data_IF_740427768724
#
_entry.id   IF_740427768724
#
_cell.length_a   1.000
_cell.length_b   1.000
_cell.length_c   1.000
_cell.angle_alpha   90.00
_cell.angle_beta   90.00
_cell.angle_gamma   90.00
#
_symmetry.space_group_name_H-M   'P 1'
#
loop_
_entity.id
_entity.type
_entity.pdbx_description
1 polymer ?
#
# COMPACT_ATOMS: atom_id res chain seq x y z
N UNK A 1 -37.47 7.83 -16.29
CA UNK A 1 -36.11 7.46 -16.52
C UNK A 1 -35.58 6.57 -14.80
N UNK A 2 -36.97 6.15 -13.90
CA UNK A 2 -36.57 4.96 -13.00
C UNK A 2 -36.98 3.38 -13.44
N UNK A 3 -37.72 3.84 -14.37
CA UNK A 3 -38.38 2.13 -15.51
C UNK A 3 -37.02 1.81 -16.07
N UNK A 4 -36.32 2.35 -16.61
CA UNK A 4 -34.73 2.32 -17.32
C UNK A 4 -33.79 1.95 -16.39
N UNK A 5 -33.34 2.93 -15.23
CA UNK A 5 -32.56 2.43 -14.02
C UNK A 5 -32.81 0.92 -13.26
N UNK A 6 -34.28 0.73 -13.08
CA UNK A 6 -34.69 -0.53 -12.65
C UNK A 6 -34.03 -1.62 -13.69
N UNK A 7 -34.12 -1.59 -14.77
CA UNK A 7 -34.11 -2.53 -15.66
C UNK A 7 -32.50 -2.55 -16.00
N UNK A 8 -31.98 -1.77 -16.15
CA UNK A 8 -30.15 -1.79 -16.21
C UNK A 8 -29.62 -2.35 -14.61
N UNK A 9 -30.45 -2.01 -13.58
CA UNK A 9 -29.78 -2.75 -12.19
C UNK A 9 -30.14 -4.06 -12.26
N UNK A 10 -30.72 -4.75 -13.43
CA UNK A 10 -31.16 -6.02 -13.28
C UNK A 10 -30.52 -7.01 -13.94
N UNK A 11 -30.34 -8.13 -13.83
CA UNK A 11 -29.43 -9.08 -14.36
C UNK A 11 -29.74 -9.37 -16.06
N UNK A 12 -30.42 -8.92 -16.73
CA UNK A 12 -31.07 -9.30 -17.51
C UNK A 12 -30.65 -7.51 -18.65
N UNK A 13 -30.89 -6.37 -18.23
CA UNK A 13 -29.27 -5.24 -18.56
C UNK A 13 -28.81 -5.59 -20.31
N UNK A 14 -28.45 -6.78 -20.60
CA UNK A 14 -27.88 -7.26 -21.84
C UNK A 14 -28.95 -7.37 -22.69
N UNK A 15 -30.35 -7.34 -22.24
CA UNK A 15 -31.75 -7.53 -23.41
C UNK A 15 -31.48 -6.40 -23.93
N UNK A 16 -30.65 -5.11 -23.72
CA UNK A 16 -31.13 -3.65 -23.79
C UNK A 16 -29.99 -3.43 -24.78
N UNK A 17 -30.10 -3.78 -26.56
CA UNK A 17 -29.26 -3.33 -27.12
C UNK A 17 -27.58 -2.87 -26.62
N UNK A 18 -26.53 -3.12 -27.19
CA UNK A 18 -25.37 -2.34 -26.45
C UNK A 18 -25.16 -0.07 -26.79
N UNK A 19 -25.96 -0.51 -27.82
CA UNK A 19 -25.68 1.32 -29.04
C UNK A 19 -27.10 1.87 -28.12
N UNK A 20 -28.08 1.15 -27.70
CA UNK A 20 -29.22 1.78 -26.80
C UNK A 20 -28.97 2.00 -25.31
N UNK A 21 -27.99 1.41 -24.69
CA UNK A 21 -26.92 1.11 -23.70
C UNK A 21 -26.03 2.33 -23.34
N UNK A 22 -25.17 3.03 -24.31
CA UNK A 22 -24.57 3.91 -24.84
C UNK A 22 -25.20 5.46 -24.72
N UNK A 23 -26.45 5.25 -25.92
CA UNK A 23 -27.52 6.25 -25.95
C UNK A 23 -27.84 6.80 -24.48
N UNK A 24 -28.63 5.99 -23.90
CA UNK A 24 -29.02 6.16 -22.47
C UNK A 24 -28.21 7.04 -21.31
N UNK A 25 -26.82 6.61 -22.05
CA UNK A 25 -25.95 7.36 -20.42
C UNK A 25 -25.93 9.01 -21.29
N UNK A 26 -25.30 8.31 -22.55
CA UNK A 26 -25.21 9.95 -23.37
C UNK A 26 -26.38 11.16 -23.20
N UNK A 27 -27.32 10.88 -23.14
CA UNK A 27 -28.78 11.58 -23.29
C UNK A 27 -29.16 11.93 -21.70
N UNK A 28 -28.94 10.92 -21.16
CA UNK A 28 -28.99 11.57 -19.08
C UNK A 28 -28.24 12.24 -19.00
N UNK A 29 -26.66 12.36 -19.31
CA UNK A 29 -25.71 13.37 -19.07
C UNK A 29 -26.33 14.54 -19.91
N UNK A 30 -26.93 14.63 -21.14
CA UNK A 30 -27.14 15.89 -22.21
C UNK A 30 -28.37 16.27 -20.93
N UNK A 31 -29.14 15.36 -20.41
CA UNK A 31 -30.04 16.34 -19.60
C UNK A 31 -29.76 16.68 -18.27
N UNK A 32 -28.82 15.99 -17.43
CA UNK A 32 -28.04 16.29 -16.87
C UNK A 32 -27.44 18.10 -16.69
N UNK A 33 -26.77 18.20 -17.82
CA UNK A 33 -26.36 19.51 -17.73
C UNK A 33 -27.25 20.86 -18.26
N UNK A 34 -28.71 20.35 -18.72
CA UNK A 34 -29.97 21.09 -18.90
C UNK A 34 -30.77 21.32 -17.71
N UNK A 35 -29.96 20.93 -16.48
CA UNK A 35 -31.01 20.61 -15.39
C UNK A 35 -32.05 20.25 -15.24
N UNK A 36 -32.46 19.14 -16.34
CA UNK A 36 -33.76 18.72 -16.78
C UNK A 36 -33.53 17.29 -15.89
N UNK A 37 -32.13 16.86 -15.23
CA UNK A 37 -32.06 15.62 -14.62
C UNK A 37 -31.17 15.67 -13.38
N UNK A 38 -31.79 15.72 -12.38
CA UNK A 38 -31.08 15.34 -10.78
C UNK A 38 -30.18 14.09 -10.80
N UNK A 39 -28.76 15.02 -10.13
CA UNK A 39 -27.74 14.01 -10.47
C UNK A 39 -27.48 12.54 -9.49
N UNK A 40 -28.33 12.40 -8.59
CA UNK A 40 -28.99 11.63 -8.04
C UNK A 40 -29.22 10.72 -8.73
N UNK A 41 -30.17 10.85 -9.75
CA UNK A 41 -31.13 9.90 -10.80
C UNK A 41 -29.76 9.54 -11.76
N UNK A 42 -29.37 10.42 -12.34
CA UNK A 42 -28.05 10.54 -13.12
C UNK A 42 -26.68 9.10 -12.20
N UNK A 43 -26.56 9.33 -10.82
CA UNK A 43 -25.68 8.35 -10.34
C UNK A 43 -26.37 7.07 -10.60
N UNK A 44 -27.83 6.85 -10.11
CA UNK A 44 -28.52 5.73 -10.02
C UNK A 44 -28.41 5.05 -11.33
N UNK A 45 -28.10 5.72 -12.55
CA UNK A 45 -27.93 5.09 -13.68
C UNK A 45 -26.78 5.09 -14.37
N UNK A 46 -26.10 5.16 -13.64
CA UNK A 46 -24.41 4.74 -14.01
C UNK A 46 -23.82 3.92 -13.57
N UNK A 47 -24.46 3.55 -12.26
CA UNK A 47 -24.11 2.26 -11.05
C UNK A 47 -23.98 0.82 -11.99
N UNK A 48 -24.93 0.66 -13.08
CA UNK A 48 -24.88 -0.60 -13.86
C UNK A 48 -23.49 -0.83 -14.69
N UNK A 49 -22.56 0.33 -14.91
CA UNK A 49 -21.32 -0.04 -15.80
C UNK A 49 -20.44 -0.93 -14.60
N UNK A 50 -20.32 -0.93 -13.75
CA UNK A 50 -19.27 -1.90 -12.67
C UNK A 50 -19.97 -3.30 -12.80
N UNK A 51 -20.60 -3.80 -13.66
CA UNK A 51 -21.06 -4.80 -14.46
C UNK A 51 -20.93 -4.70 -16.15
N UNK A 52 -20.92 -4.15 -16.55
CA UNK A 52 -21.03 -3.92 -18.19
C UNK A 52 -18.87 -4.16 -18.67
N UNK A 53 -19.63 -5.08 -19.68
CA UNK A 53 -18.32 -5.36 -20.04
C UNK A 53 -18.10 -5.10 -21.58
N UNK A 54 -19.04 -4.51 -22.21
CA UNK A 54 -18.96 -3.90 -23.45
C UNK A 54 -18.54 -2.47 -23.41
N UNK A 55 -17.08 -2.30 -23.85
CA UNK A 55 -16.99 -0.97 -24.07
C UNK A 55 -17.52 -0.05 -25.01
N UNK A 56 -18.26 -0.60 -25.86
CA UNK A 56 -18.97 0.08 -26.55
C UNK A 56 -20.42 1.48 -25.81
N UNK A 57 -20.76 0.83 -24.48
CA UNK A 57 -21.63 0.87 -23.79
C UNK A 57 -20.82 2.19 -22.87
N UNK A 58 -19.89 1.93 -22.28
CA UNK A 58 -19.06 2.52 -21.62
C UNK A 58 -18.51 3.64 -22.45
N UNK A 59 -18.29 4.42 -23.53
CA UNK A 59 -17.92 5.40 -24.30
C UNK A 59 -18.43 6.54 -24.30
N UNK A 60 -19.83 6.36 -23.77
CA UNK A 60 -20.27 7.86 -23.53
C UNK A 60 -19.64 8.45 -21.86
N UNK A 61 -19.33 7.39 -21.45
CA UNK A 61 -18.78 7.86 -19.69
C UNK A 61 -17.73 8.21 -20.14
N UNK A 62 -16.58 7.39 -20.77
CA UNK A 62 -15.13 8.03 -20.69
C UNK A 62 -14.88 9.57 -21.38
N UNK A 63 -16.23 9.64 -22.34
CA UNK A 63 -16.10 11.25 -22.82
C UNK A 63 -16.37 12.04 -21.78
N UNK A 64 -17.45 11.81 -21.32
CA UNK A 64 -17.99 12.36 -19.64
C UNK A 64 -16.80 13.20 -18.91
N UNK A 65 -16.09 11.57 -18.20
CA UNK A 65 -14.80 11.91 -17.84
C UNK A 65 -13.99 12.96 -17.97
N UNK A 66 -13.71 12.60 -19.51
CA UNK A 66 -12.17 13.35 -20.21
C UNK A 66 -12.74 14.75 -20.03
N UNK A 67 -14.05 15.12 -20.58
CA UNK A 67 -14.57 16.60 -20.27
C UNK A 67 -14.44 17.32 -18.48
N UNK A 68 -14.71 16.47 -18.27
CA UNK A 68 -14.56 16.79 -16.25
C UNK A 68 -13.47 16.40 -15.71
N UNK A 69 -12.40 16.51 -16.44
CA UNK A 69 -11.09 15.90 -15.91
C UNK A 69 -10.79 16.52 -14.84
N UNK A 70 -10.51 18.12 -14.99
CA UNK A 70 -10.68 18.97 -14.00
C UNK A 70 -11.06 19.07 -12.73
N UNK A 71 -12.14 18.90 -12.67
CA UNK A 71 -12.87 18.49 -11.47
C UNK A 71 -12.80 17.41 -10.52
N UNK A 72 -11.62 16.23 -10.97
CA UNK A 72 -11.39 15.24 -10.03
C UNK A 72 -9.62 15.43 -9.41
N UNK A 73 -9.45 17.53 -9.87
CA UNK A 73 -8.36 17.58 -9.26
C UNK A 73 -8.80 18.59 -8.27
N UNK A 74 -10.03 18.82 -8.23
CA UNK A 74 -10.75 19.82 -7.11
C UNK A 74 -11.09 19.32 -5.59
N UNK A 75 -10.84 20.12 -4.78
CA UNK A 75 -11.52 19.31 -3.73
C UNK A 75 -12.62 19.08 -3.15
N UNK A 76 -13.68 19.90 -4.00
CA UNK A 76 -15.63 19.37 -3.80
C UNK A 76 -15.53 18.16 -4.63
N UNK A 77 -14.32 17.55 -5.42
CA UNK A 77 -14.97 16.13 -5.92
C UNK A 77 -14.48 14.80 -5.21
N UNK A 78 -14.51 14.92 -3.89
CA UNK A 78 -14.21 13.94 -2.44
C UNK A 78 -15.19 13.57 -2.27
N UNK A 79 -16.95 13.60 -2.52
CA UNK A 79 -17.68 12.64 -2.53
C UNK A 79 -17.61 12.38 -3.58
N UNK A 80 -18.15 12.42 -4.96
CA UNK A 80 -17.91 11.53 -6.15
C UNK A 80 -16.58 10.44 -6.17
N UNK A 81 -15.71 10.52 -6.16
CA UNK A 81 -14.59 9.88 -6.56
C UNK A 81 -14.54 8.68 -5.81
N UNK A 82 -15.08 8.18 -4.53
CA UNK A 82 -15.25 6.73 -4.11
C UNK A 82 -16.63 5.99 -4.90
N UNK A 83 -17.74 7.06 -5.36
CA UNK A 83 -18.36 6.57 -6.33
C UNK A 83 -18.07 5.94 -7.26
N UNK A 84 -17.18 6.66 -7.89
CA UNK A 84 -16.34 6.17 -9.68
C UNK A 84 -14.96 5.06 -9.25
N UNK A 85 -14.53 4.67 -8.00
CA UNK A 85 -14.03 3.71 -8.19
C UNK A 85 -14.47 2.64 -7.71
N UNK A 86 -15.91 2.26 -6.70
CA UNK A 86 -16.35 1.53 -7.11
C UNK A 86 -16.79 0.76 -8.32
N UNK A 87 -17.32 1.82 -9.38
CA UNK A 87 -17.69 1.39 -10.97
C UNK A 87 -16.87 0.62 -11.74
N UNK A 88 -15.62 1.35 -10.89
CA UNK A 88 -14.39 0.88 -11.87
C UNK A 88 -13.46 -0.41 -11.61
N UNK A 89 -13.56 -0.38 -9.98
CA UNK A 89 -13.30 -1.93 -8.85
C UNK A 89 -14.14 -2.81 -9.70
N UNK A 90 -15.71 -2.54 -9.78
CA UNK A 90 -16.24 -3.43 -10.88
C UNK A 90 -16.12 -4.55 -11.68
N UNK A 91 -15.76 -3.17 -12.73
CA UNK A 91 -15.54 -3.47 -14.23
C UNK A 91 -14.27 -4.55 -14.11
N UNK A 92 -13.19 -3.69 -13.61
CA UNK A 92 -11.74 -4.36 -13.34
C UNK A 92 -12.03 -5.43 -12.37
N UNK A 93 -12.53 -5.87 -11.68
CA UNK A 93 -12.77 -7.52 -10.90
C UNK A 93 -13.26 -8.73 -12.14
N UNK A 94 -14.10 -8.06 -13.62
CA UNK A 94 -14.61 -8.72 -14.51
C UNK A 94 -13.46 -8.78 -15.67
N UNK A 95 -12.81 -7.83 -15.91
CA UNK A 95 -12.17 -7.62 -17.41
C UNK A 95 -10.60 -8.02 -16.74
N UNK A 96 -10.50 -7.98 -15.96
CA UNK A 96 -8.85 -8.52 -15.20
C UNK A 96 -7.81 -7.21 -15.19
N UNK A 97 -6.63 -7.04 -14.88
CA UNK A 97 -5.82 -6.34 -14.43
C UNK A 97 -4.70 -6.49 -15.62
N UNK A 98 -4.52 -7.79 -15.75
CA UNK A 98 -3.38 -8.56 -16.96
C UNK A 98 -3.84 -8.29 -18.26
N UNK A 99 -2.70 -7.92 -19.25
CA UNK A 99 -3.35 -8.01 -20.75
C UNK A 99 -3.59 -9.70 -21.07
N UNK A 100 -4.73 -10.11 -21.39
CA UNK A 100 -4.53 -11.45 -22.21
C UNK A 100 -4.30 -11.21 -23.92
N UNK A 101 -3.83 -11.94 -24.53
CA UNK A 101 -3.83 -11.90 -26.13
C UNK A 101 -5.00 -12.67 -26.64
N UNK A 102 -5.54 -13.32 -25.91
CA UNK A 102 -6.61 -13.61 -26.23
C UNK A 102 -8.16 -12.91 -26.14
N UNK A 103 -8.17 -11.77 -25.56
CA UNK A 103 -9.21 -10.92 -25.33
C UNK A 103 -8.92 -10.00 -26.94
N UNK A 104 -10.61 -10.03 -27.10
CA UNK A 104 -10.82 -9.09 -28.34
C UNK A 104 -10.46 -7.61 -28.25
N UNK A 105 -10.10 -6.57 -28.93
CA UNK A 105 -9.75 -5.14 -28.83
C UNK A 105 -10.23 -4.05 -28.06
N UNK A 106 -11.27 -4.24 -28.33
CA UNK A 106 -12.66 -3.40 -27.67
C UNK A 106 -12.11 -4.01 -25.84
N UNK A 107 -12.19 -4.78 -25.81
CA UNK A 107 -12.13 -5.49 -23.98
C UNK A 107 -10.39 -5.26 -23.99
N UNK A 108 -9.53 -5.09 -24.61
CA UNK A 108 -8.31 -4.77 -24.13
C UNK A 108 -8.22 -3.26 -24.30
N UNK A 109 -8.70 -2.34 -25.00
CA UNK A 109 -9.34 -0.28 -24.68
C UNK A 109 -10.39 -0.65 -23.78
N UNK A 110 -11.44 -1.39 -22.94
CA UNK A 110 -12.31 -1.29 -21.49
C UNK A 110 -11.52 -1.03 -20.47
N UNK A 111 -10.31 -2.48 -20.72
CA UNK A 111 -9.19 -2.26 -19.86
C UNK A 111 -8.49 -1.26 -19.45
N UNK A 112 -7.89 -0.96 -20.48
CA UNK A 112 -6.58 0.07 -20.25
C UNK A 112 -7.34 1.73 -20.27
N UNK A 113 -8.30 1.69 -20.52
CA UNK A 113 -9.55 3.10 -19.85
C UNK A 113 -9.52 3.15 -18.47
N UNK A 114 -10.23 1.85 -17.85
CA UNK A 114 -10.69 2.17 -16.83
C UNK A 114 -9.69 1.86 -15.71
N UNK A 115 -8.66 1.03 -16.13
CA UNK A 115 -7.40 1.35 -15.13
C UNK A 115 -6.76 2.89 -14.83
N UNK A 116 -7.06 3.47 -16.17
CA UNK A 116 -6.39 4.57 -16.34
C UNK A 116 -7.21 5.53 -15.65
N UNK A 117 -8.56 5.48 -15.44
CA UNK A 117 -9.42 5.96 -14.60
C UNK A 117 -9.41 6.36 -13.12
N UNK A 118 -9.99 4.57 -13.04
CA UNK A 118 -9.20 4.35 -12.09
C UNK A 118 -8.67 4.93 -10.86
N UNK A 119 -7.08 4.89 -11.69
CA UNK A 119 -5.57 5.73 -11.12
C UNK A 119 -6.30 7.26 -10.85
N UNK A 120 -6.84 7.51 -11.96
CA UNK A 120 -7.30 9.07 -11.50
C UNK A 120 -7.86 9.82 -10.41
N UNK A 121 -9.43 8.83 -10.30
CA UNK A 121 -10.31 8.98 -9.36
C UNK A 121 -9.91 8.57 -8.25
N UNK A 122 -8.88 7.77 -8.20
CA UNK A 122 -8.70 7.19 -6.68
C UNK A 122 -7.79 8.58 -5.59
N UNK A 123 -8.03 8.28 -4.51
CA UNK A 123 -6.86 9.44 -4.06
C UNK A 123 -5.78 9.08 -3.89
N UNK A 124 -5.16 10.15 -3.57
CA UNK A 124 -3.90 10.01 -3.64
C UNK A 124 -3.11 8.96 -2.87
N UNK A 125 -3.35 8.74 -1.73
CA UNK A 125 -2.81 7.66 -0.51
C UNK A 125 -2.59 6.34 -1.45
N UNK A 126 -3.74 5.77 -2.04
CA UNK A 126 -3.82 4.66 -2.98
C UNK A 126 -2.62 4.12 -3.89
N UNK A 127 -2.12 6.01 -4.40
CA UNK A 127 -1.10 5.41 -5.25
C UNK A 127 0.31 5.09 -4.40
N UNK A 128 0.57 5.96 -2.95
CA UNK A 128 1.71 5.42 -2.33
C UNK A 128 1.58 4.11 -2.14
N UNK A 129 0.29 3.54 -1.55
CA UNK A 129 -0.07 2.09 -1.13
C UNK A 129 0.44 0.82 -1.99
N UNK A 130 -0.31 1.50 -3.59
CA UNK A 130 -0.25 0.13 -4.73
C UNK A 130 1.22 0.51 -5.19
N UNK A 131 2.04 1.21 -5.33
CA UNK A 131 3.68 1.35 -5.46
C UNK A 131 3.93 0.85 -4.57
N UNK A 132 3.74 0.81 -3.35
CA UNK A 132 4.57 0.33 -2.20
C UNK A 132 4.27 -0.90 -2.11
N UNK A 133 3.31 -1.97 -1.81
CA UNK A 133 2.76 -3.43 -2.38
C UNK A 133 3.67 -4.01 -3.58
N UNK A 134 3.40 -3.14 -4.73
CA UNK A 134 4.31 -3.35 -5.87
C UNK A 134 5.57 -3.43 -6.19
N UNK A 135 6.46 -2.90 -5.46
CA UNK A 135 7.36 -2.79 -5.21
C UNK A 135 8.24 -3.66 -3.88
N UNK A 136 7.51 -3.80 -3.06
CA UNK A 136 7.62 -4.90 -1.62
C UNK A 136 8.48 -6.32 -2.77
N UNK A 137 7.12 -6.56 -3.62
CA UNK A 137 7.37 -8.46 -4.21
C UNK A 137 8.04 -7.55 -5.69
N UNK A 138 8.20 -6.69 -6.41
CA UNK A 138 9.28 -6.35 -7.57
C UNK A 138 10.37 -7.27 -7.58
N UNK A 139 10.94 -7.56 -8.82
CA UNK A 139 11.39 -8.49 -9.30
C UNK A 139 12.71 -7.37 -9.96
N UNK A 140 13.56 -7.56 -10.00
CA UNK A 140 15.08 -6.55 -10.49
C UNK A 140 14.19 -6.08 -11.47
N UNK A 141 13.64 -6.89 -12.70
CA UNK A 141 13.22 -5.84 -13.93
C UNK A 141 12.18 -5.09 -13.53
N UNK A 142 11.06 -5.02 -12.70
CA UNK A 142 9.88 -4.80 -12.44
C UNK A 142 10.70 -3.05 -11.84
N UNK A 143 11.39 -3.37 -11.08
CA UNK A 143 12.28 -2.56 -10.37
C UNK A 143 13.39 -1.38 -11.28
N UNK A 144 13.47 -1.98 -12.08
CA UNK A 144 14.39 -1.49 -13.45
C UNK A 144 13.64 -0.18 -13.77
N UNK A 145 12.78 -0.72 -14.41
CA UNK A 145 11.24 -0.01 -15.30
C UNK A 145 11.07 1.34 -14.15
N UNK A 146 11.23 1.29 -12.91
CA UNK A 146 10.23 2.22 -11.84
C UNK A 146 11.70 3.38 -11.54
N UNK A 147 13.03 2.60 -11.93
CA UNK A 147 14.26 3.11 -12.05
C UNK A 147 14.40 4.32 -13.03
N UNK A 148 13.95 3.56 -14.29
CA UNK A 148 14.12 4.41 -15.51
C UNK A 148 12.51 5.48 -15.63
N UNK A 149 11.68 5.29 -15.27
CA UNK A 149 10.56 6.11 -14.84
C UNK A 149 10.98 7.61 -13.74
N UNK A 150 11.66 6.85 -12.87
CA UNK A 150 12.59 8.13 -12.22
C UNK A 150 13.26 8.97 -12.70
N UNK A 151 14.33 8.41 -13.72
CA UNK A 151 15.22 9.64 -14.13
C UNK A 151 14.71 10.33 -15.61
N UNK A 152 13.64 9.81 -15.92
CA UNK A 152 12.74 10.84 -16.92
C UNK A 152 11.75 11.91 -16.09
N UNK A 153 11.39 11.28 -15.09
CA UNK A 153 10.45 12.39 -14.23
C UNK A 153 10.27 13.41 -13.55
N UNK A 154 12.37 12.93 -12.83
CA UNK A 154 12.55 13.40 -11.42
C UNK A 154 11.89 13.53 -10.68
N UNK A 155 10.93 12.52 -10.61
CA UNK A 155 9.88 12.90 -9.42
C UNK A 155 10.29 12.46 -7.78
N UNK A 156 10.72 13.31 -6.84
CA UNK A 156 11.33 13.21 -5.71
C UNK A 156 10.41 11.92 -4.75
N UNK A 157 8.68 12.18 -5.14
CA UNK A 157 7.97 11.57 -4.27
C UNK A 157 7.85 9.80 -4.63
N UNK A 158 8.43 9.79 -6.08
CA UNK A 158 8.52 8.44 -6.70
C UNK A 158 9.95 7.69 -6.19
N UNK A 159 11.41 8.30 -6.11
CA UNK A 159 12.33 7.98 -5.30
C UNK A 159 12.10 7.38 -3.94
N UNK A 160 11.79 8.51 -3.18
CA UNK A 160 11.21 7.75 -1.97
C UNK A 160 10.21 6.74 -1.79
N UNK A 161 8.93 6.44 -2.52
CA UNK A 161 8.62 5.65 -2.48
C UNK A 161 9.15 4.12 -3.21
N UNK A 162 9.90 4.15 -4.04
CA UNK A 162 10.98 3.14 -4.24
C UNK A 162 12.18 2.74 -3.03
N UNK A 163 12.35 3.53 -2.92
CA UNK A 163 13.88 2.75 -1.70
C UNK A 163 12.79 2.71 -0.55
N UNK A 164 11.94 3.50 0.19
CA UNK A 164 11.33 2.99 1.10
C UNK A 164 10.78 1.86 1.50
N UNK A 165 9.73 1.40 -0.17
CA UNK A 165 9.08 -0.21 -0.10
C UNK A 165 9.40 -1.20 -0.86
N UNK A 166 10.59 -0.92 -1.11
CA UNK A 166 11.64 -1.95 -1.69
C UNK A 166 12.22 -3.63 -0.51
N UNK A 167 11.68 -4.52 -0.58
CA UNK A 167 12.14 -5.04 0.68
C UNK A 167 12.94 -6.25 0.29
N UNK A 168 13.29 -6.28 -0.98
CA UNK A 168 14.15 -7.09 -1.15
C UNK A 168 15.63 -6.66 -1.13
N UNK A 169 16.69 -7.13 -0.65
CA UNK A 169 17.82 -7.01 -0.39
C UNK A 169 18.72 -6.70 -1.06
N UNK A 170 18.44 -7.48 -2.62
CA UNK A 170 19.40 -7.38 -3.70
C UNK A 170 19.45 -6.19 -4.21
N UNK A 171 18.14 -5.90 -4.45
CA UNK A 171 17.80 -4.17 -5.25
C UNK A 171 17.87 -3.25 -4.61
N UNK A 172 17.82 -3.27 -2.80
CA UNK A 172 18.68 -2.27 -2.24
C UNK A 172 20.47 -2.03 -2.43
N UNK A 173 20.89 -3.67 -2.14
CA UNK A 173 22.58 -3.41 -2.57
C UNK A 173 22.61 -2.67 -3.83
N UNK A 174 21.41 -3.17 -4.98
CA UNK A 174 22.04 -2.64 -6.09
C UNK A 174 22.06 -0.75 -6.21
N UNK A 175 21.35 -0.73 -5.46
CA UNK A 175 21.23 0.86 -5.19
C UNK A 175 21.59 1.74 -4.92
N UNK A 176 22.81 0.98 -3.83
CA UNK A 176 23.72 1.23 -3.07
C UNK A 176 24.72 1.54 -4.19
N UNK A 177 25.28 0.39 -5.23
CA UNK A 177 26.01 1.08 -6.28
C UNK A 177 26.18 1.82 -7.29
N UNK A 178 24.56 1.77 -7.63
CA UNK A 178 24.39 2.74 -8.40
C UNK A 178 24.20 4.07 -7.75
N UNK A 179 24.65 4.58 -6.16
CA UNK A 179 24.67 5.82 -5.62
C UNK A 179 25.70 6.61 -6.17
N UNK A 180 26.88 6.43 -6.53
CA UNK A 180 27.45 7.05 -7.57
C UNK A 180 27.46 7.86 -8.22
N UNK A 181 26.53 7.45 -9.23
CA UNK A 181 25.66 8.11 -10.77
C UNK A 181 24.89 9.46 -10.72
N UNK A 182 24.64 9.29 -9.52
CA UNK A 182 23.54 10.65 -8.54
C UNK A 182 24.38 12.00 -7.90
N UNK A 183 24.19 13.19 -7.84
CA UNK A 183 24.51 14.08 -7.31
C UNK A 183 24.78 14.02 -6.03
N UNK A 184 25.52 14.78 -5.74
CA UNK A 184 26.29 14.59 -4.23
C UNK A 184 25.07 14.83 -2.99
N UNK A 185 23.79 15.67 -3.20
CA UNK A 185 22.64 15.75 -2.45
C UNK A 185 21.37 14.35 -2.28
N UNK A 186 21.33 14.33 -4.21
CA UNK A 186 20.84 12.82 -3.97
C UNK A 186 21.38 11.46 -3.45
N UNK A 187 22.95 11.34 -3.46
CA UNK A 187 23.43 10.34 -2.98
C UNK A 187 23.06 10.78 -1.42
N UNK A 188 23.51 11.85 -0.79
CA UNK A 188 23.32 11.64 0.69
C UNK A 188 21.99 11.61 1.12
N UNK A 189 20.83 11.85 0.80
CA UNK A 189 19.59 11.74 0.77
C UNK A 189 19.44 10.07 0.31
N UNK A 190 19.84 9.94 -0.61
CA UNK A 190 19.23 7.88 -0.79
C UNK A 190 20.03 7.13 0.48
N UNK A 191 20.97 7.35 0.28
CA UNK A 191 22.10 6.64 1.17
C UNK A 191 21.65 7.00 2.79
N UNK A 192 20.74 8.02 3.35
CA UNK A 192 20.30 8.10 4.47
C UNK A 192 18.93 7.28 4.77
N UNK A 193 18.17 7.27 3.52
CA UNK A 193 16.62 6.73 3.65
C UNK A 193 17.05 5.26 4.01
N UNK A 194 18.24 4.89 2.79
CA UNK A 194 18.64 3.27 3.01
C UNK A 194 19.04 2.93 4.46
N UNK A 195 19.28 3.67 5.00
CA UNK A 195 19.96 3.65 6.70
C UNK A 195 18.79 3.38 7.42
N UNK A 196 17.85 4.51 7.26
CA UNK A 196 16.64 4.57 7.99
C UNK A 196 15.85 3.40 7.87
N UNK A 197 15.35 2.71 6.55
CA UNK A 197 14.56 1.66 6.34
C UNK A 197 15.29 0.25 6.55
N UNK A 198 16.55 -0.01 5.44
CA UNK A 198 16.99 -1.08 5.16
C UNK A 198 18.26 -2.08 6.23
N UNK A 199 18.82 -0.80 6.81
CA UNK A 199 19.81 -1.30 7.58
C UNK A 199 19.52 -2.62 9.02
N UNK A 200 18.20 -2.82 9.11
CA UNK A 200 17.73 -4.20 9.88
C UNK A 200 17.73 -5.57 9.25
N UNK A 201 17.70 -5.45 8.05
CA UNK A 201 18.34 -6.73 7.33
C UNK A 201 19.72 -6.83 6.98
N UNK A 202 20.24 -8.21 7.88
CA UNK A 202 21.61 -8.56 7.90
C UNK A 202 22.69 -8.70 6.39
N UNK A 203 21.88 -8.57 5.21
CA UNK A 203 22.66 -8.94 4.06
C UNK A 203 23.35 -7.46 3.66
N UNK A 204 22.08 -6.21 4.19
CA UNK A 204 21.89 -5.05 3.85
C UNK A 204 23.34 -4.46 4.62
N UNK A 205 22.98 -4.68 6.27
CA UNK A 205 23.96 -4.47 7.28
C UNK A 205 25.26 -4.50 6.89
N UNK A 206 25.44 -5.72 6.34
CA UNK A 206 27.22 -6.51 5.77
C UNK A 206 27.69 -6.02 4.92
N UNK A 207 26.44 -5.57 3.79
CA UNK A 207 27.31 -4.70 2.42
C UNK A 207 27.92 -3.57 3.08
N UNK A 208 26.68 -3.01 3.42
CA UNK A 208 27.46 -1.62 4.44
C UNK A 208 28.39 -1.33 5.19
N UNK A 209 28.47 -2.31 6.03
CA UNK A 209 30.08 -2.33 6.61
C UNK A 209 30.83 -2.48 6.11
N UNK A 210 31.39 -3.51 4.93
CA UNK A 210 31.94 -3.96 4.14
C UNK A 210 32.34 -3.14 3.11
N UNK A 211 31.77 -2.09 2.34
CA UNK A 211 31.88 -1.04 1.13
C UNK A 211 32.02 0.62 2.04
N UNK A 212 31.82 0.86 3.45
CA UNK A 212 31.61 1.71 3.72
C UNK A 212 32.22 3.21 3.31
N UNK A 213 33.84 2.86 3.21
CA UNK A 213 34.13 3.82 2.27
C UNK A 213 33.94 4.08 0.68
N UNK A 214 33.41 3.02 0.17
CA UNK A 214 33.06 3.34 -1.35
C UNK A 214 31.90 3.88 -1.26
N UNK A 215 30.40 4.01 -0.77
CA UNK A 215 28.78 4.04 -0.55
C UNK A 215 29.19 5.82 0.14
N UNK A 216 29.61 5.95 0.90
CA UNK A 216 29.86 6.96 1.66
C UNK A 216 29.41 7.88 1.26
N UNK A 217 28.78 8.96 1.71
CA UNK A 217 29.01 10.32 1.22
C UNK A 217 29.36 11.24 1.73
N UNK A 218 30.02 12.15 0.68
CA UNK A 218 31.13 13.04 1.01
C UNK A 218 30.47 14.37 2.15
N UNK A 219 28.81 14.47 2.24
CA UNK A 219 28.16 15.29 3.21
C UNK A 219 27.66 15.34 4.60
N UNK A 220 27.97 13.62 4.98
CA UNK A 220 28.08 13.77 6.27
C UNK A 220 29.09 13.19 6.82
N UNK A 221 28.84 13.18 8.16
CA UNK A 221 29.83 12.83 9.56
C UNK A 221 30.01 11.34 9.41
N UNK A 222 31.17 10.89 9.50
CA UNK A 222 31.43 9.48 9.94
C UNK A 222 30.60 9.03 11.09
N UNK A 223 31.01 9.73 12.18
CA UNK A 223 30.17 9.96 13.95
C UNK A 223 28.48 9.32 13.07
N UNK A 224 28.27 11.23 11.95
CA UNK A 224 26.81 10.96 12.21
C UNK A 224 26.11 9.55 12.20
N UNK A 225 26.78 9.39 10.96
CA UNK A 225 26.42 7.89 9.59
C UNK A 225 26.38 6.81 10.78
N UNK A 226 27.31 6.33 11.67
CA UNK A 226 27.26 4.78 12.18
C UNK A 226 26.41 5.14 13.49
N UNK A 227 25.88 6.67 14.02
CA UNK A 227 24.63 7.19 14.80
C UNK A 227 23.34 6.39 14.43
N UNK A 228 23.49 7.05 13.00
CA UNK A 228 22.01 6.72 12.06
C UNK A 228 22.28 5.06 12.02
N UNK A 229 23.05 4.16 11.77
CA UNK A 229 23.06 3.00 11.56
C UNK A 229 22.64 2.61 12.92
N UNK A 230 23.49 2.89 13.95
CA UNK A 230 22.99 2.22 15.18
C UNK A 230 21.28 2.17 16.15
N UNK A 231 20.99 3.50 15.53
CA UNK A 231 19.74 3.68 15.54
C UNK A 231 18.66 3.27 14.91
N UNK A 232 19.00 1.79 13.86
CA UNK A 232 18.09 1.75 13.06
C UNK A 232 18.59 -0.03 12.87
N UNK A 233 19.27 -0.70 13.76
CA UNK A 233 19.85 -2.08 14.37
C UNK A 233 18.81 -1.97 15.37
N UNK A 234 18.71 -3.49 15.67
CA UNK A 234 17.90 -4.05 16.35
C UNK A 234 18.00 -4.74 16.97
N UNK A 235 19.10 -5.78 16.59
CA UNK A 235 19.26 -7.24 17.19
C UNK A 235 20.83 -6.83 17.76
N UNK A 236 21.34 -7.57 19.22
CA UNK A 236 22.35 -8.23 19.92
C UNK A 236 23.71 -8.46 18.98
N UNK A 237 23.51 -8.94 18.27
CA UNK A 237 24.47 -9.54 17.29
C UNK A 237 24.70 -8.63 15.74
N UNK A 238 23.49 -7.75 15.74
CA UNK A 238 23.80 -6.64 14.77
C UNK A 238 24.59 -5.08 15.16
N UNK A 239 24.51 -5.09 16.43
CA UNK A 239 24.90 -4.04 17.80
C UNK A 239 26.64 -4.63 17.57
N UNK A 240 27.22 -5.95 17.34
CA UNK A 240 27.97 -6.54 17.74
C UNK A 240 29.01 -6.64 16.64
N UNK A 241 28.49 -6.29 15.52
CA UNK A 241 28.91 -6.22 13.97
C UNK A 241 29.36 -4.71 13.90
N UNK A 242 28.90 -4.08 14.51
CA UNK A 242 28.67 -2.12 14.25
C UNK A 242 29.80 -1.80 14.97
N UNK A 243 29.84 -2.41 16.21
CA UNK A 243 31.30 -2.09 17.09
C UNK A 243 32.36 -2.78 16.64
N UNK A 244 32.56 -4.09 16.43
CA UNK A 244 33.34 -4.25 15.50
C UNK A 244 33.95 -3.53 14.27
N UNK A 245 33.22 -3.27 13.61
CA UNK A 245 33.64 -2.48 12.35
C UNK A 245 33.95 -0.84 13.29
N UNK A 246 33.60 -0.11 14.03
CA UNK A 246 34.16 1.12 14.40
C UNK A 246 35.52 0.40 15.29
N UNK A 247 35.82 0.13 15.68
CA UNK A 247 37.16 -0.66 16.52
C UNK A 247 38.12 -0.73 15.31
N UNK A 248 37.72 -1.23 14.07
CA UNK A 248 38.67 -1.62 13.24
C UNK A 248 38.84 -0.08 12.19
N UNK A 249 37.66 0.52 12.30
CA UNK A 249 37.55 2.15 11.85
C UNK A 249 38.42 3.12 11.69
N UNK A 250 38.00 3.27 13.68
CA UNK A 250 38.80 4.36 14.32
C UNK A 250 40.05 3.63 14.44
N UNK A 251 41.16 4.82 15.27
CA UNK A 251 42.19 4.48 15.79
C UNK A 251 41.89 4.44 17.16
N UNK A 252 42.53 3.15 18.20
CA UNK A 252 42.40 2.67 19.29
C UNK A 252 42.46 3.82 20.19
N UNK A 253 41.44 4.00 21.55
CA UNK A 253 41.82 5.29 22.16
C UNK A 253 40.89 6.89 21.48
N UNK A 254 40.31 6.89 20.27
CA UNK A 254 39.95 8.14 19.85
C UNK A 254 38.63 8.51 20.75
N UNK A 255 38.45 9.45 20.64
CA UNK A 255 37.00 10.15 21.39
C UNK A 255 35.70 9.54 20.58
N UNK A 256 35.70 9.44 18.95
CA UNK A 256 34.76 9.15 18.36
C UNK A 256 34.79 7.86 18.65
N UNK A 257 35.23 6.83 18.75
CA UNK A 257 35.12 5.41 19.18
C UNK A 257 34.73 5.03 20.19
N UNK A 258 35.06 5.79 21.22
CA UNK A 258 34.61 5.98 22.69
C UNK A 258 32.77 6.29 22.86
N UNK A 259 32.46 7.57 22.27
CA UNK A 259 31.58 7.91 21.99
C UNK A 259 30.42 7.20 21.33
N UNK A 260 30.78 6.61 20.07
CA UNK A 260 30.37 5.68 19.36
C UNK A 260 29.68 3.82 20.34
N UNK A 261 30.90 3.31 21.35
CA UNK A 261 30.64 2.55 22.20
C UNK A 261 29.94 2.74 23.23
N UNK A 262 29.77 3.81 23.58
CA UNK A 262 29.02 4.59 24.57
C UNK A 262 27.35 4.76 23.77
N UNK A 263 26.91 4.56 22.60
CA UNK A 263 25.81 5.08 21.73
C UNK A 263 25.21 3.22 21.45
N UNK A 264 26.64 2.43 21.32
CA UNK A 264 25.98 0.99 20.92
C UNK A 264 25.32 0.28 22.71
N UNK A 265 26.41 1.06 23.53
CA UNK A 265 25.90 0.24 24.80
C UNK A 265 24.71 1.01 25.05
N UNK A 266 24.25 2.23 25.38
CA UNK A 266 22.64 2.96 25.45
C UNK A 266 21.41 2.49 25.10
N UNK A 267 21.82 2.22 23.25
CA UNK A 267 21.29 0.93 22.45
C UNK A 267 20.75 -0.28 22.69
N UNK A 268 21.73 -1.00 23.34
CA UNK A 268 21.56 -2.18 24.03
C UNK A 268 20.43 -2.29 25.45
N UNK A 269 21.03 -1.08 26.07
CA UNK A 269 20.27 -0.92 27.32
C UNK A 269 18.63 -1.08 26.99
N UNK A 270 18.46 0.05 25.91
CA UNK A 270 16.95 1.08 25.40
C UNK A 270 16.36 -0.55 24.66
N UNK A 271 17.27 -1.25 24.08
CA UNK A 271 16.25 -2.65 23.41
C UNK A 271 16.16 -3.63 24.03
N UNK A 272 16.93 -3.75 25.21
CA UNK A 272 16.42 -4.69 26.45
C UNK A 272 15.56 -4.28 27.51
N UNK A 273 15.57 -2.90 27.69
CA UNK A 273 14.15 -2.36 28.28
C UNK A 273 13.35 -2.14 27.96
N UNK A 274 12.86 -2.00 26.76
CA UNK A 274 11.61 -2.25 25.65
C UNK A 274 11.27 -3.28 25.71
N UNK A 275 12.04 -4.70 25.43
CA UNK A 275 11.82 -6.21 25.87
C UNK A 275 11.09 -6.28 26.69
N UNK A 276 11.62 -6.05 27.92
CA UNK A 276 11.17 -6.11 29.26
C UNK A 276 9.88 -6.05 29.81
N UNK A 277 10.11 -4.16 29.31
CA UNK A 277 8.66 -3.81 28.94
C UNK A 277 7.33 -4.39 28.91
N UNK A 278 7.41 -4.92 27.40
CA UNK A 278 6.90 -5.71 26.76
C UNK A 278 6.87 -6.88 26.97
N UNK A 279 7.36 -7.95 27.92
CA UNK A 279 7.99 -8.59 28.36
C UNK A 279 7.15 -9.15 29.61
N UNK A 280 7.20 -7.97 30.62
CA UNK A 280 6.15 -7.91 31.99
C UNK A 280 4.79 -7.37 31.88
N UNK A 281 4.61 -6.94 30.25
CA UNK A 281 3.17 -6.68 30.33
C UNK A 281 2.58 -7.50 29.60
N UNK A 282 2.85 -8.51 28.99
CA UNK A 282 2.47 -9.30 27.91
C UNK A 282 2.66 -10.89 28.14
N UNK A 283 3.62 -11.28 29.29
CA UNK A 283 4.14 -12.16 30.14
C UNK A 283 5.36 -12.88 29.11
N UNK A 284 6.23 -13.88 30.39
CA UNK A 284 7.47 -14.49 29.46
C UNK A 284 6.90 -15.68 28.81
N UNK A 285 5.94 -15.58 27.89
CA UNK A 285 5.97 -17.16 27.61
C UNK A 285 6.52 -17.36 26.58
N UNK A 286 7.57 -18.39 26.89
CA UNK A 286 8.71 -19.00 25.52
C UNK A 286 7.85 -18.65 24.16
N UNK A 287 6.58 -18.92 24.43
CA UNK A 287 6.04 -18.39 22.74
C UNK A 287 5.76 -17.20 22.37
N UNK A 288 6.06 -16.56 23.05
CA UNK A 288 6.34 -14.93 23.15
C UNK A 288 7.49 -14.39 22.11
N UNK A 289 8.57 -15.28 22.03
CA UNK A 289 9.68 -14.93 21.56
C UNK A 289 10.28 -15.84 20.08
N UNK A 290 9.04 -16.64 20.23
CA UNK A 290 9.24 -17.59 19.15
C UNK A 290 7.84 -17.09 17.96
N UNK A 291 7.29 -16.57 18.66
CA UNK A 291 5.66 -16.36 17.91
C UNK A 291 5.26 -15.29 18.52
N UNK A 292 5.93 -13.96 18.14
CA UNK A 292 4.96 -13.03 17.48
C UNK A 292 5.63 -12.60 16.48
N UNK A 293 5.68 -13.59 15.02
CA UNK A 293 4.48 -13.18 13.70
C UNK A 293 3.39 -12.93 13.94
N UNK A 294 2.70 -12.20 14.65
CA UNK A 294 1.69 -11.11 14.94
C UNK A 294 1.27 -10.42 13.23
N UNK A 295 1.25 -10.57 12.58
CA UNK A 295 0.15 -9.90 11.42
C UNK A 295 -0.90 -9.27 11.85
N UNK A 296 -0.41 -8.58 12.17
CA UNK A 296 -1.28 -7.73 12.79
C UNK A 296 -1.81 -6.69 11.80
N UNK A 297 -2.62 -5.88 11.73
CA UNK A 297 -2.61 -4.95 10.52
C UNK A 297 -3.07 -4.21 11.71
N UNK A 298 -1.87 -2.99 10.71
CA UNK A 298 -1.17 -1.48 11.50
C UNK A 298 -2.37 -0.57 11.26
N UNK A 299 -3.63 -0.75 12.60
CA UNK A 299 -4.72 0.15 11.93
C UNK A 299 -4.59 0.77 13.24
N UNK A 300 -3.71 2.19 13.14
CA UNK A 300 -4.08 3.47 13.71
C UNK A 300 -5.71 4.12 13.32
N UNK A 301 -6.56 4.54 14.25
CA UNK A 301 -7.86 4.92 14.31
C UNK A 301 -7.97 6.26 12.69
N UNK A 302 -7.17 6.65 12.44
CA UNK A 302 -7.14 7.12 11.09
C UNK A 302 -6.58 6.29 10.09
N UNK A 303 -6.03 5.05 10.14
CA UNK A 303 -5.68 3.96 9.59
C UNK A 303 -6.43 2.81 9.34
N UNK A 304 -7.44 2.46 10.35
CA UNK A 304 -8.54 1.41 10.64
C UNK A 304 -9.35 2.08 9.59
N UNK A 305 -10.29 3.21 9.14
CA UNK A 305 -10.79 3.68 8.65
C UNK A 305 -10.50 3.26 6.73
N UNK A 306 -9.52 3.18 6.74
CA UNK A 306 -8.96 2.29 5.21
C UNK A 306 -9.23 1.68 4.86
N UNK A 307 -9.38 0.60 5.85
CA UNK A 307 -9.53 -0.93 5.68
C UNK A 307 -11.53 -1.11 5.81
N UNK A 308 -11.55 -0.31 6.72
CA UNK A 308 -13.19 -0.42 7.11
C UNK A 308 -14.07 1.38 7.02
N UNK A 309 -14.29 1.61 5.59
CA UNK A 309 -14.72 2.41 5.30
C UNK A 309 -16.05 2.91 5.76
N UNK A 310 -16.20 3.45 7.50
CA UNK A 310 -17.32 3.79 8.01
C UNK A 310 -17.51 5.68 7.64
N UNK A 311 -18.98 5.76 8.02
CA UNK A 311 -19.45 7.12 7.75
C UNK A 311 -19.80 7.47 8.78
N UNK A 312 -19.04 8.45 9.80
CA UNK A 312 -19.21 9.41 11.03
C UNK A 312 -20.77 9.17 11.52
N UNK A 313 -21.97 9.33 10.21
CA UNK A 313 -23.17 9.49 10.43
C UNK A 313 -23.82 8.26 11.23
N UNK A 314 -24.15 8.82 12.67
CA UNK A 314 -25.25 8.01 13.25
C UNK A 314 -26.17 6.69 12.62
N UNK A 315 -26.72 7.65 11.39
CA UNK A 315 -27.56 6.71 11.21
C UNK A 315 -27.05 5.63 9.99
N UNK A 316 -26.12 5.48 9.42
CA UNK A 316 -26.03 4.77 8.72
C UNK A 316 -24.73 3.84 9.07
N UNK A 317 -24.86 2.67 9.40
CA UNK A 317 -23.70 2.02 10.01
C UNK A 317 -23.59 0.82 8.95
N UNK A 318 -22.17 0.93 8.58
CA UNK A 318 -21.75 -0.53 7.92
C UNK A 318 -21.41 -1.26 8.07
N UNK A 319 -22.13 -2.02 7.93
CA UNK A 319 -21.76 -4.23 8.63
C UNK A 319 -21.20 -4.43 7.58
N UNK A 320 -19.60 -5.32 8.24
CA UNK A 320 -19.19 -5.99 7.91
C UNK A 320 -19.12 -7.79 8.43
N UNK A 321 -18.65 -8.44 6.92
CA UNK A 321 -18.43 -10.05 7.64
C UNK A 321 -17.01 -9.97 7.35
N UNK A 322 -16.15 -10.85 8.77
CA UNK A 322 -14.91 -10.91 8.39
C UNK A 322 -14.50 -12.32 8.36
N UNK A 323 -13.62 -12.52 7.14
CA UNK A 323 -13.22 -13.92 7.16
C UNK A 323 -11.90 -14.12 7.12
N UNK A 324 -11.05 -14.98 7.55
CA UNK A 324 -9.22 -15.05 7.63
C UNK A 324 -9.20 -16.69 7.06
N UNK A 325 -8.59 -16.41 5.87
CA UNK A 325 -8.05 -17.64 5.13
C UNK A 325 -6.60 -17.46 6.07
N UNK A 326 -5.75 -19.15 6.01
CA UNK A 326 -4.26 -18.62 6.74
C UNK A 326 -4.18 -20.37 6.92
N UNK A 327 -2.77 -20.31 6.98
CA UNK A 327 -2.32 -21.89 7.29
C UNK A 327 -2.40 -22.05 8.34
N UNK A 328 -2.51 -23.82 8.55
CA UNK A 328 -2.93 -24.30 9.31
C UNK A 328 -2.02 -24.47 11.15
N UNK A 329 -0.56 -23.92 10.88
CA UNK A 329 0.29 -23.93 11.62
C UNK A 329 -0.19 -22.13 12.47
N UNK A 330 -0.95 -21.36 12.32
CA UNK A 330 -1.33 -20.23 12.43
C UNK A 330 -2.60 -20.41 13.53
N UNK A 331 -2.90 -19.63 13.97
CA UNK A 331 -3.84 -19.24 14.62
C UNK A 331 -4.37 -17.75 15.23
N UNK A 332 -5.94 -17.71 14.20
CA UNK A 332 -6.48 -16.41 13.85
C UNK A 332 -7.05 -16.23 15.52
N UNK A 333 -6.60 -15.04 15.80
CA UNK A 333 -7.77 -13.87 17.01
C UNK A 333 -8.73 -13.10 16.61
N UNK A 334 -10.02 -13.11 17.11
CA UNK A 334 -10.99 -11.95 17.00
C UNK A 334 -11.68 -11.72 18.09
N UNK A 335 -11.95 -10.29 17.84
CA UNK A 335 -13.46 -10.39 18.89
C UNK A 335 -14.83 -10.61 19.23
N UNK A 336 -14.79 -11.38 17.58
CA UNK A 336 -16.12 -12.10 17.17
C UNK A 336 -16.04 -13.52 17.45
N UNK A 337 -16.73 -14.18 18.31
CA UNK A 337 -16.95 -15.63 17.75
C UNK A 337 -16.34 -16.07 16.65
N UNK A 338 -16.43 -17.15 16.83
CA UNK A 338 -15.91 -18.20 15.39
C UNK A 338 -17.38 -18.79 15.11
N UNK A 339 -18.18 -18.43 14.24
CA UNK A 339 -19.15 -19.08 13.48
C UNK A 339 -18.69 -20.44 12.57
N UNK A 340 -17.69 -20.08 11.29
CA UNK A 340 -17.50 -21.58 11.08
C UNK A 340 -16.28 -21.48 10.55
N UNK A 341 -15.64 -22.43 10.30
CA UNK A 341 -14.20 -22.59 10.27
C UNK A 341 -13.81 -24.25 9.36
N UNK A 342 -13.23 -24.33 8.01
CA UNK A 342 -12.93 -25.62 7.27
C UNK A 342 -11.94 -25.68 7.13
N UNK A 343 -11.39 -26.66 6.85
CA UNK A 343 -9.93 -26.66 5.95
C UNK A 343 -9.99 -27.18 4.69
N UNK A 344 -9.15 -26.24 3.41
CA UNK A 344 -8.99 -26.08 2.46
C UNK A 344 -7.95 -27.01 1.65
N UNK A 345 -7.53 -27.13 0.80
CA UNK A 345 -6.37 -27.95 -0.32
C UNK A 345 -5.26 -26.67 0.59
N UNK A 346 -3.85 -27.33 -0.17
CA UNK A 346 -2.61 -26.69 0.62
C UNK A 346 -2.74 -26.40 2.49
N UNK A 347 -2.73 -27.11 2.88
CA UNK A 347 -2.84 -26.86 4.92
C UNK A 347 -3.38 -25.63 4.82
N UNK A 348 -4.48 -25.47 4.20
CA UNK A 348 -4.96 -23.83 4.86
C UNK A 348 -6.46 -24.11 5.65
N UNK A 349 -6.86 -23.25 6.14
CA UNK A 349 -8.08 -23.38 7.03
C UNK A 349 -8.85 -21.43 6.69
N UNK A 350 -10.34 -21.89 6.65
CA UNK A 350 -10.95 -20.94 6.36
C UNK A 350 -12.04 -20.78 7.96
N UNK A 351 -11.44 -19.38 8.58
CA UNK A 351 -12.27 -19.26 9.63
C UNK A 351 -13.14 -18.19 9.39
N UNK A 352 -14.65 -18.18 9.42
CA UNK A 352 -15.75 -17.37 9.26
C UNK A 352 -16.18 -16.55 11.24
N UNK A 353 -15.96 -14.95 11.09
CA UNK A 353 -16.57 -14.80 12.39
C UNK A 353 -18.10 -14.06 12.66
N UNK A 354 -19.13 -14.30 13.49
CA UNK A 354 -19.87 -14.31 13.78
C UNK A 354 -20.69 -12.65 14.05
N UNK A 355 -22.06 -12.43 13.58
CA UNK A 355 -21.77 -11.01 13.61
C UNK A 355 -22.67 -10.40 15.23
N UNK A 356 -21.74 -9.38 15.54
CA UNK A 356 -21.57 -8.88 16.76
C UNK A 356 -21.93 -7.27 16.56
N UNK A 357 -22.97 -6.98 17.13
CA UNK A 357 -23.35 -5.32 16.79
C UNK A 357 -22.56 -4.30 17.02
N UNK A 358 -22.13 -2.88 16.23
CA UNK A 358 -21.32 -1.99 16.49
C UNK A 358 -19.97 -1.65 16.19
N UNK A 359 -19.88 -1.43 15.18
CA UNK A 359 -18.28 -1.10 14.89
C UNK A 359 -17.46 -0.80 16.35
N UNK A 360 -16.24 -1.58 16.53
CA UNK A 360 -16.18 -1.70 17.99
C UNK A 360 -15.40 -0.70 17.75
N UNK A 361 -15.04 0.45 19.29
CA UNK A 361 -14.04 0.63 19.55
C UNK A 361 -12.81 -0.40 19.71
N UNK A 362 -11.42 0.15 18.80
CA UNK A 362 -10.67 -0.47 19.03
C UNK A 362 -10.03 0.40 20.40
N UNK A 363 -10.41 0.00 21.77
CA UNK A 363 -9.74 0.96 22.62
C UNK A 363 -8.23 0.25 23.10
N UNK A 364 -7.46 0.28 23.20
CA UNK A 364 -6.42 0.18 24.36
C UNK A 364 -6.12 1.37 25.67
N UNK A 365 -7.25 1.20 26.68
CA UNK A 365 -6.72 1.65 27.93
C UNK A 365 -6.12 0.39 28.95
N UNK A 366 -5.48 0.91 29.37
CA UNK A 366 -4.61 1.99 29.77
C UNK A 366 -3.49 2.03 29.61
#
# INVERSE_FOLDING_TARGET
>A
MERIIYYLSSQEYRNIHVLNRAQIIDDAYAFLLEDQLDSSVFMNLINYLKRERDYVAWRPMFRILRRNQKYFSLPESKGFKPYMVEIFDGVLQHVGYEENFDDDDLTKILRLEATKWACTVVPQWWHDWTYCFGLAVANKTIWNKMLELYHRTSDKKLLKTLINCAENPDIIISYLNITALFNHEQHALIFNLILENHVRNNLVLDYILTNFDFIYPRLHSTTLTIHNIIQNVFSNEQLSKVKRFAETYFHQGSNSLSNIVNLIEKRKNYLKESVDIVTKRFGKSQTLIDLIQLAATHLMPNKARRMFPCWDEPAIKAYFMISVMYHQNYTVLSNWPNREQYKVKNDMIWTHFDRLLQCPLISWEL
#
